data_IF_922969167740
#
_entry.id   IF_922969167740
#
_cell.length_a   1.000
_cell.length_b   1.000
_cell.length_c   1.000
_cell.angle_alpha   90.00
_cell.angle_beta   90.00
_cell.angle_gamma   90.00
#
_symmetry.space_group_name_H-M   'P 1'
#
loop_
_entity.id
_entity.type
_entity.pdbx_description
1 polymer ?
#
# COMPACT_ATOMS: atom_id res chain seq x y z
N UNK A 1 1.69 8.60 -16.34
CA UNK A 1 0.61 8.81 -14.92
C UNK A 1 -0.30 8.95 -14.59
N UNK A 2 -1.36 8.87 -14.20
CA UNK A 2 -2.70 9.00 -14.45
C UNK A 2 -2.82 9.64 -12.63
N UNK A 3 -3.99 10.44 -12.72
CA UNK A 3 -4.25 11.04 -11.64
C UNK A 3 -5.01 9.79 -10.44
N UNK A 4 -4.76 9.32 -9.17
CA UNK A 4 -5.47 8.64 -8.15
C UNK A 4 -6.17 9.23 -7.64
N UNK A 5 -7.72 8.79 -7.93
CA UNK A 5 -8.75 9.14 -7.08
C UNK A 5 -8.31 8.22 -5.97
N UNK A 6 -8.49 6.86 -5.22
CA UNK A 6 -8.41 6.30 -4.83
C UNK A 6 -7.77 5.16 -4.79
N UNK A 7 -6.69 4.50 -3.44
CA UNK A 7 -6.07 3.12 -3.46
C UNK A 7 -6.20 2.64 -2.59
N UNK A 8 -6.87 1.09 -2.25
CA UNK A 8 -6.68 0.42 -1.40
C UNK A 8 -5.69 -0.82 -0.78
N UNK A 9 -5.03 -1.00 -0.01
CA UNK A 9 -4.17 -1.72 0.11
C UNK A 9 -4.37 -2.48 1.19
N UNK A 10 -4.27 -3.73 1.11
CA UNK A 10 -4.63 -5.14 1.92
C UNK A 10 -2.98 -6.12 2.05
N UNK A 11 -2.75 -6.16 3.77
CA UNK A 11 -1.39 -6.63 4.00
C UNK A 11 -1.86 -7.95 4.30
N UNK A 12 -1.15 -9.25 4.41
CA UNK A 12 -0.93 -10.11 5.24
C UNK A 12 0.99 -10.15 5.86
N UNK A 13 0.32 -9.91 7.09
CA UNK A 13 1.18 -10.00 8.88
C UNK A 13 1.84 -11.51 8.50
N UNK A 14 3.28 -11.68 8.44
CA UNK A 14 3.81 -12.84 8.61
C UNK A 14 3.58 -12.97 9.83
N UNK A 15 5.07 -13.96 10.73
CA UNK A 15 5.03 -13.93 12.35
C UNK A 15 5.69 -12.90 13.05
N UNK A 16 5.89 -11.84 12.29
CA UNK A 16 6.36 -10.77 13.41
C UNK A 16 5.54 -9.62 12.61
N UNK A 17 4.78 -8.94 13.31
CA UNK A 17 3.80 -7.53 13.63
C UNK A 17 3.83 -7.07 14.41
N UNK A 18 2.96 -5.51 14.10
CA UNK A 18 2.80 -4.60 15.72
C UNK A 18 1.68 -4.01 15.51
N UNK A 19 1.00 -3.67 16.26
CA UNK A 19 -0.94 -3.79 16.89
C UNK A 19 -0.75 -2.10 16.42
N UNK A 20 0.00 -1.32 15.73
CA UNK A 20 0.14 0.21 15.83
C UNK A 20 -0.56 0.85 14.07
N UNK A 21 -1.20 1.91 14.03
CA UNK A 21 -1.35 2.40 12.58
C UNK A 21 -0.26 2.38 11.13
N UNK A 22 -0.93 1.33 10.78
CA UNK A 22 -0.49 1.52 9.36
C UNK A 22 -0.62 2.84 8.89
N UNK A 23 1.13 3.37 8.59
CA UNK A 23 0.90 4.77 7.56
C UNK A 23 1.54 4.60 6.14
N UNK A 24 1.30 5.03 5.31
CA UNK A 24 1.82 5.48 4.04
C UNK A 24 2.47 6.80 3.86
N UNK A 25 3.27 6.95 2.92
CA UNK A 25 3.95 8.44 2.36
C UNK A 25 2.77 8.20 1.03
N UNK A 26 2.48 9.59 0.86
CA UNK A 26 2.28 10.03 -0.13
C UNK A 26 2.82 11.16 -0.77
N UNK A 27 3.59 11.57 -1.46
CA UNK A 27 4.33 12.88 -1.98
C UNK A 27 4.70 13.78 -1.19
N UNK A 28 5.65 12.57 -0.21
CA UNK A 28 6.18 13.27 1.10
C UNK A 28 5.29 13.75 2.30
N UNK A 29 3.88 12.93 2.14
CA UNK A 29 3.37 13.15 3.01
C UNK A 29 3.00 12.27 4.18
N UNK A 30 3.29 11.89 5.49
CA UNK A 30 3.20 10.75 5.91
C UNK A 30 1.56 10.16 6.85
N UNK A 31 1.30 9.30 6.14
CA UNK A 31 -0.64 9.38 6.51
C UNK A 31 -0.77 8.47 7.21
N UNK A 32 -2.04 8.01 7.84
CA UNK A 32 -2.42 7.14 8.29
C UNK A 32 -3.43 6.25 7.30
N UNK A 33 -4.05 4.71 7.08
CA UNK A 33 -5.40 4.78 6.78
C UNK A 33 -6.53 5.47 6.93
N UNK A 34 -7.25 5.15 5.85
CA UNK A 34 -8.75 5.32 6.67
C UNK A 34 -9.69 3.86 5.78
N UNK A 35 -10.86 3.93 6.71
CA UNK A 35 -11.82 2.66 6.03
C UNK A 35 -10.94 1.24 6.92
N UNK A 36 -10.43 1.08 7.99
CA UNK A 36 -9.44 0.17 8.33
C UNK A 36 -9.89 -0.62 8.86
N UNK A 37 -9.54 -2.14 8.27
CA UNK A 37 -10.24 -3.82 9.21
C UNK A 37 -9.28 -4.25 8.90
N UNK A 38 -9.13 -4.98 10.14
CA UNK A 38 -8.61 -6.04 10.70
C UNK A 38 -6.62 -5.29 11.43
N UNK A 39 -6.04 -5.82 11.69
CA UNK A 39 -4.87 -5.41 12.09
C UNK A 39 -3.43 -6.25 11.38
N UNK A 40 -2.26 -5.15 11.83
CA UNK A 40 -0.60 -5.73 11.32
C UNK A 40 0.07 -6.14 12.45
N UNK A 41 -0.91 -7.19 13.21
CA UNK A 41 -0.48 -7.94 14.30
C UNK A 41 0.35 -9.13 13.43
N UNK A 42 0.89 -9.89 14.15
CA UNK A 42 1.57 -10.97 13.82
C UNK A 42 0.46 -12.24 13.51
N UNK A 43 0.31 -13.02 11.84
CA UNK A 43 -0.20 -13.30 11.38
C UNK A 43 -2.19 -13.12 10.74
N UNK A 44 -1.96 -11.34 11.02
CA UNK A 44 -3.10 -10.78 10.86
C UNK A 44 -3.30 -10.29 9.29
N UNK A 45 -4.44 -10.17 8.62
CA UNK A 45 -5.08 -9.55 7.50
C UNK A 45 -5.17 -7.54 7.79
N UNK A 46 -4.67 -6.83 7.57
CA UNK A 46 -5.18 -5.64 7.49
C UNK A 46 -5.11 -5.02 6.41
N UNK A 47 -6.42 -4.51 5.94
CA UNK A 47 -7.11 -3.53 5.21
C UNK A 47 -7.12 -1.89 5.42
N UNK A 48 -6.85 -1.34 4.33
CA UNK A 48 -7.00 0.06 4.58
C UNK A 48 -7.15 1.06 3.12
N UNK A 49 -8.05 1.76 3.02
CA UNK A 49 -7.93 3.31 1.68
C UNK A 49 -7.79 4.07 2.16
N UNK A 50 -7.33 5.03 0.98
CA UNK A 50 -7.39 6.56 1.23
C UNK A 50 -7.59 7.15 -0.39
N UNK A 51 -8.65 7.95 -0.23
CA UNK A 51 -9.57 8.72 -1.00
C UNK A 51 -7.99 10.46 -1.27
N UNK A 52 -6.87 10.02 -1.83
CA UNK A 52 -6.29 10.91 -2.62
C UNK A 52 -6.58 12.04 -3.37
N UNK A 53 -7.22 11.71 -4.71
CA UNK A 53 -7.47 12.80 -5.89
C UNK A 53 -6.28 13.26 -6.68
N UNK A 54 -4.71 13.03 -6.48
CA UNK A 54 -3.78 13.61 -6.87
C UNK A 54 -2.97 12.62 -7.68
N UNK A 55 -1.65 13.06 -8.34
CA UNK A 55 -0.77 13.03 -9.26
C UNK A 55 -0.02 12.09 -7.89
N UNK A 56 0.64 10.84 -8.29
CA UNK A 56 1.22 9.90 -7.38
C UNK A 56 3.24 10.09 -7.78
N UNK A 57 3.60 11.61 -7.90
CA UNK A 57 5.43 11.39 -7.88
C UNK A 57 6.01 10.60 -6.79
N UNK A 58 5.31 9.95 -5.92
CA UNK A 58 5.62 8.71 -4.96
C UNK A 58 4.55 8.41 -4.09
N UNK A 59 4.57 6.97 -3.85
CA UNK A 59 3.43 6.23 -2.94
C UNK A 59 3.95 5.34 -2.13
N UNK A 60 4.72 5.15 -1.00
CA UNK A 60 5.41 3.98 -0.01
C UNK A 60 4.64 3.82 0.88
N UNK A 61 4.98 2.31 1.28
CA UNK A 61 4.29 1.92 2.59
C UNK A 61 5.19 2.00 3.80
N UNK A 62 4.73 3.17 4.81
CA UNK A 62 5.78 3.26 6.35
C UNK A 62 5.98 2.05 6.76
N UNK A 63 7.47 1.80 7.50
CA UNK A 63 7.14 0.62 8.72
C UNK A 63 7.15 1.41 9.85
N UNK A 64 6.81 0.58 10.85
CA UNK A 64 6.38 0.63 12.03
C UNK A 64 7.26 1.65 13.11
N UNK A 65 6.78 2.15 13.70
CA UNK A 65 7.56 3.34 14.64
C UNK A 65 8.08 2.70 15.81
N UNK A 66 8.52 1.36 15.60
CA UNK A 66 8.56 0.73 16.58
C UNK A 66 8.92 -0.98 16.37
N UNK A 67 9.94 -1.78 15.89
CA UNK A 67 10.37 -2.89 15.53
C UNK A 67 9.97 -3.23 14.21
N UNK A 68 9.90 -4.27 14.21
CA UNK A 68 9.51 -4.78 12.58
C UNK A 68 7.78 -5.45 12.29
N UNK A 69 7.77 -5.54 11.18
CA UNK A 69 6.55 -6.46 10.16
C UNK A 69 7.12 -7.00 8.78
N UNK A 70 7.15 -8.10 9.57
CA UNK A 70 7.65 -9.55 8.22
C UNK A 70 6.18 -9.03 7.70
N UNK A 71 6.31 -8.79 6.33
CA UNK A 71 4.88 -8.59 5.25
C UNK A 71 5.47 -10.12 4.02
N UNK A 72 4.46 -10.72 4.58
CA UNK A 72 4.08 -11.83 3.15
C UNK A 72 3.55 -11.47 1.46
N UNK A 73 2.75 -10.40 2.01
CA UNK A 73 2.01 -10.21 0.51
C UNK A 73 1.03 -8.68 0.67
N UNK A 74 1.24 -7.87 -0.07
CA UNK A 74 1.12 -6.65 -0.17
C UNK A 74 0.02 -6.98 -1.25
N UNK A 75 -1.44 -6.62 -1.34
CA UNK A 75 -2.21 -6.47 -2.42
C UNK A 75 -2.40 -4.79 -2.95
N UNK A 76 -2.61 -4.38 -3.45
CA UNK A 76 -3.10 -2.49 -3.60
C UNK A 76 -4.13 -2.72 -4.94
N UNK A 77 -4.98 -1.80 -4.36
CA UNK A 77 -6.50 -1.46 -5.98
C UNK A 77 -6.17 -0.51 -5.99
N UNK A 78 -5.98 0.18 -7.04
CA UNK A 78 -5.81 1.73 -7.58
C UNK A 78 -6.98 1.56 -8.31
N UNK A 79 -7.37 3.02 -7.92
CA UNK A 79 -8.45 3.77 -8.76
C UNK A 79 -8.23 4.92 -9.50
N UNK A 80 -7.81 4.71 -10.67
CA UNK A 80 -7.40 6.25 -11.27
C UNK A 80 -8.38 6.72 -12.36
N UNK A 81 -8.12 7.90 -13.03
CA UNK A 81 -8.28 8.88 -13.47
C UNK A 81 -8.60 8.36 -14.77
N UNK A 82 -9.63 7.97 -15.29
CA UNK A 82 -9.59 7.75 -17.23
C UNK A 82 -8.78 6.40 -17.02
N UNK A 83 -9.28 5.59 -16.39
CA UNK A 83 -8.43 3.92 -15.85
C UNK A 83 -9.28 3.17 -15.55
N UNK A 84 -9.68 2.16 -16.28
CA UNK A 84 -10.44 0.61 -15.09
C UNK A 84 -9.25 0.19 -14.02
N UNK A 85 -9.88 0.37 -12.77
CA UNK A 85 -9.48 -0.31 -11.43
C UNK A 85 -8.93 -1.24 -12.20
N UNK A 86 -7.45 -1.52 -11.15
CA UNK A 86 -6.89 -2.54 -11.12
C UNK A 86 -5.70 -2.86 -9.53
N UNK A 87 -5.20 -4.38 -9.55
CA UNK A 87 -4.84 -4.63 -8.42
C UNK A 87 -3.18 -5.05 -8.95
N UNK A 88 -2.13 -4.97 -8.18
CA UNK A 88 -1.03 -4.89 -7.90
C UNK A 88 -0.72 -6.05 -6.93
N UNK A 89 0.47 -6.90 -7.04
CA UNK A 89 0.59 -7.50 -5.69
C UNK A 89 2.01 -7.36 -5.52
N UNK A 90 2.59 -6.95 -4.92
CA UNK A 90 4.03 -7.31 -4.21
C UNK A 90 4.56 -8.77 -3.47
N UNK A 91 5.44 -9.02 -2.85
CA UNK A 91 6.12 -9.82 -2.67
C UNK A 91 6.28 -10.10 -0.93
N UNK A 92 6.97 -10.95 -0.32
CA UNK A 92 7.61 -10.52 1.20
C UNK A 92 8.76 -9.71 1.03
N UNK A 93 8.16 -8.64 1.97
CA UNK A 93 9.10 -7.50 2.63
C UNK A 93 8.75 -7.28 4.29
N UNK A 94 10.54 -7.01 4.58
CA UNK A 94 10.78 -6.60 5.83
C UNK A 94 10.17 -5.46 5.84
N UNK A 95 9.48 -4.49 6.60
CA UNK A 95 9.70 -3.35 6.86
C UNK A 95 10.15 -2.98 8.47
N UNK A 96 11.30 -2.35 9.08
CA UNK A 96 11.49 -1.58 10.04
C UNK A 96 11.26 0.11 10.44
N UNK A 97 11.48 0.39 11.72
CA UNK A 97 11.48 1.97 11.77
C UNK A 97 11.71 3.38 10.98
N UNK A 98 12.53 2.50 10.11
CA UNK A 98 13.79 3.20 8.89
C UNK A 98 13.52 2.97 7.74
N UNK A 99 12.80 2.06 7.26
CA UNK A 99 12.38 1.26 5.65
C UNK A 99 10.99 2.12 5.27
N UNK A 100 11.13 1.87 4.06
CA UNK A 100 9.20 2.35 3.28
C UNK A 100 9.77 1.23 2.08
N UNK A 101 8.40 0.85 2.16
CA UNK A 101 8.64 0.00 0.21
C UNK A 101 7.77 0.86 -0.45
N UNK A 102 8.17 0.93 -1.78
CA UNK A 102 7.52 1.96 -2.74
C UNK A 102 6.40 0.70 -3.25
N UNK A 103 5.13 1.00 -3.05
CA UNK A 103 3.62 0.56 -3.51
C UNK A 103 3.16 1.40 -4.63
N UNK A 104 3.47 2.10 -4.79
CA UNK A 104 3.00 2.57 -6.94
C UNK A 104 3.61 1.90 -7.51
N UNK A 105 2.88 1.77 -8.60
CA UNK A 105 2.99 1.46 -9.81
C UNK A 105 1.58 1.76 -11.12
N UNK A 106 2.42 2.38 -12.38
CA UNK A 106 1.76 2.46 -13.22
C UNK A 106 0.35 2.03 -13.85
N UNK A 107 -0.21 2.07 -14.25
CA UNK A 107 -1.61 1.06 -14.91
C UNK A 107 -1.24 0.19 -15.95
N UNK A 108 -1.40 -0.73 -16.13
CA UNK A 108 -0.83 -1.60 -17.50
C UNK A 108 -1.04 -1.26 -18.38
N UNK A 109 -0.24 -1.02 -19.37
CA UNK A 109 -0.33 -0.64 -20.42
C UNK A 109 -1.12 -1.91 -21.49
N UNK A 110 -2.35 -1.19 -22.00
CA UNK A 110 -2.98 -2.35 -22.45
C UNK A 110 -2.00 -2.72 -24.16
N UNK A 111 -2.04 -3.90 -23.87
CA UNK A 111 -0.98 -5.07 -25.13
C UNK A 111 -2.03 -5.32 -26.03
N UNK A 112 -1.99 -4.27 -27.12
CA UNK A 112 -3.15 -4.72 -28.64
C UNK A 112 -2.09 -5.92 -28.72
N UNK A 113 -2.98 -6.78 -29.34
CA UNK A 113 -2.58 -7.92 -29.85
C UNK A 113 -2.45 -7.22 -31.38
N UNK A 114 -1.08 -7.75 -32.09
CA UNK A 114 -0.42 -6.97 -33.42
C UNK A 114 -0.57 -8.85 -34.24
#
# INVERSE_FOLDING_TARGET
>A
MPRVNTFKVKIQTGQQGMSEPVHFNFNSHNMPFENVTGSAESGEAFEGSFEVNSFAHSLTLVGPKSGKWEIEKISVEYDCENEKPYTVNFGAVTLDESTEVNIWQDPPVLAFDV
#
